data_IF_978947250193
#
_entry.id   IF_978947250193
#
_cell.length_a   1.000
_cell.length_b   1.000
_cell.length_c   1.000
_cell.angle_alpha   90.00
_cell.angle_beta   90.00
_cell.angle_gamma   90.00
#
_symmetry.space_group_name_H-M   'P 1'
#
loop_
_entity.id
_entity.type
_entity.pdbx_description
1 polymer ?
#
# COMPACT_ATOMS: atom_id res chain seq x y z
N UNK A 1 -10.01 24.27 -0.44
CA UNK A 1 -9.31 22.96 -1.06
C UNK A 1 -8.90 22.11 -0.05
N UNK A 2 -8.19 22.56 1.20
CA UNK A 2 -8.02 21.73 2.74
C UNK A 2 -8.92 20.75 3.57
N UNK A 3 -10.35 22.27 3.60
CA UNK A 3 -11.11 21.27 4.28
C UNK A 3 -12.23 20.29 3.19
N UNK A 4 -12.03 20.00 1.95
CA UNK A 4 -12.84 19.69 0.96
C UNK A 4 -11.85 18.25 1.01
N UNK A 5 -10.45 18.21 1.21
CA UNK A 5 -9.81 16.67 1.30
C UNK A 5 -10.38 16.25 2.60
N UNK A 6 -9.74 17.21 4.07
CA UNK A 6 -10.20 16.29 4.62
C UNK A 6 -10.89 15.52 4.83
N UNK A 7 -12.68 16.03 4.33
CA UNK A 7 -13.48 15.57 4.24
C UNK A 7 -14.05 14.64 3.37
N UNK A 8 -13.26 14.48 1.98
CA UNK A 8 -13.16 13.40 1.56
C UNK A 8 -13.86 12.17 1.61
N UNK A 9 -14.48 10.94 1.23
CA UNK A 9 -14.28 9.68 1.41
C UNK A 9 -13.58 9.07 0.80
N UNK A 10 -12.38 8.79 1.28
CA UNK A 10 -11.07 8.14 0.75
C UNK A 10 -11.31 6.52 0.22
N UNK A 11 -10.33 5.99 -0.58
CA UNK A 11 -10.04 4.51 -0.93
C UNK A 11 -8.93 4.38 -0.77
N UNK A 12 -8.17 3.78 -0.16
CA UNK A 12 -6.64 3.14 0.08
C UNK A 12 -6.54 1.48 -0.49
N UNK A 13 -5.60 1.46 -1.41
CA UNK A 13 -5.57 0.46 -2.17
C UNK A 13 -3.80 -0.15 -2.11
N UNK A 14 -2.64 0.80 -1.38
CA UNK A 14 -1.23 0.10 -1.09
C UNK A 14 -0.92 0.51 -0.01
N UNK A 15 -1.07 -0.13 1.03
CA UNK A 15 -0.19 0.20 2.03
C UNK A 15 0.15 -0.72 2.66
N UNK A 16 1.51 -1.01 3.69
CA UNK A 16 2.13 -2.26 4.06
C UNK A 16 1.86 -1.86 5.68
N UNK A 17 1.49 -2.97 6.36
CA UNK A 17 0.99 -3.09 8.01
C UNK A 17 2.21 -2.63 8.56
N UNK A 18 3.04 -3.00 8.35
CA UNK A 18 4.39 -3.12 9.16
C UNK A 18 5.05 -1.52 8.54
N UNK A 19 4.56 -1.01 7.69
CA UNK A 19 4.80 1.02 7.47
C UNK A 19 3.88 1.76 8.23
N UNK A 20 3.09 1.14 8.75
CA UNK A 20 2.25 2.03 9.81
C UNK A 20 2.70 2.02 11.65
N UNK A 21 3.83 1.08 11.55
CA UNK A 21 4.66 1.15 13.04
C UNK A 21 4.85 2.44 13.30
N UNK A 22 4.14 3.65 13.95
CA UNK A 22 4.64 4.48 14.71
C UNK A 22 5.66 4.40 15.99
N UNK A 23 6.02 5.12 16.08
CA UNK A 23 7.41 5.05 16.92
C UNK A 23 7.06 4.77 18.67
N UNK A 24 6.17 5.32 18.89
CA UNK A 24 5.36 5.59 20.12
C UNK A 24 4.53 3.48 20.34
N UNK A 25 4.45 3.38 19.49
CA UNK A 25 3.71 1.76 18.88
C UNK A 25 5.11 0.68 19.45
N UNK A 26 6.09 1.58 18.31
CA UNK A 26 7.19 0.30 18.45
C UNK A 26 8.05 0.48 20.00
N UNK A 27 8.09 1.81 20.90
CA UNK A 27 8.58 1.62 22.53
C UNK A 27 7.23 0.56 23.05
N UNK A 28 6.51 0.84 22.97
CA UNK A 28 4.94 -0.10 23.65
C UNK A 28 5.36 -1.46 23.63
N UNK A 29 5.10 -1.88 22.53
CA UNK A 29 5.59 -3.11 21.98
C UNK A 29 7.13 -3.81 22.61
N UNK A 30 8.13 -3.15 21.78
CA UNK A 30 9.17 -3.69 22.72
C UNK A 30 9.73 -3.80 24.25
N UNK A 31 9.04 -2.68 24.91
CA UNK A 31 8.42 -3.00 25.95
C UNK A 31 7.72 -4.58 26.91
N UNK A 32 6.58 -4.49 25.76
CA UNK A 32 5.66 -5.83 26.48
C UNK A 32 6.09 -6.58 26.02
N UNK A 33 7.19 -7.05 25.01
CA UNK A 33 7.75 -7.88 24.80
C UNK A 33 9.41 -8.88 24.86
N UNK A 34 9.84 -7.48 26.03
CA UNK A 34 11.40 -7.38 26.38
C UNK A 34 12.36 -7.62 25.23
N UNK A 35 11.88 -6.54 24.27
CA UNK A 35 13.10 -6.52 23.13
C UNK A 35 13.80 -5.00 23.28
N UNK A 36 15.32 -5.39 23.09
CA UNK A 36 16.07 -3.95 23.19
C UNK A 36 15.88 -3.98 21.78
N UNK A 37 15.77 -2.39 21.87
CA UNK A 37 15.51 -1.49 20.34
C UNK A 37 16.59 -0.71 20.50
N UNK A 38 17.29 -0.25 19.43
CA UNK A 38 18.73 0.53 19.13
C UNK A 38 18.44 2.07 19.07
N UNK A 39 17.32 2.17 19.54
CA UNK A 39 16.78 4.00 20.17
C UNK A 39 16.63 3.89 21.53
N UNK A 40 17.02 5.06 21.89
CA UNK A 40 16.39 5.96 23.33
C UNK A 40 15.07 7.03 23.02
N UNK A 41 14.49 7.49 22.34
CA UNK A 41 13.52 7.86 22.33
C UNK A 41 12.85 7.83 20.58
N UNK A 42 11.51 8.40 20.66
CA UNK A 42 10.93 8.27 19.31
C UNK A 42 11.34 9.68 18.78
N UNK A 43 11.69 10.41 19.36
CA UNK A 43 12.76 11.77 18.69
C UNK A 43 13.67 11.10 17.93
N UNK A 44 14.84 10.03 18.86
CA UNK A 44 15.79 9.44 17.60
C UNK A 44 15.23 8.39 16.31
N UNK A 45 14.07 7.62 16.59
CA UNK A 45 13.59 6.80 15.53
C UNK A 45 13.35 7.45 14.28
N UNK A 46 12.59 9.24 14.58
CA UNK A 46 12.02 10.32 13.85
C UNK A 46 13.03 10.67 12.95
N UNK A 47 14.24 11.14 13.61
CA UNK A 47 15.44 11.33 13.34
C UNK A 47 16.06 10.21 11.96
N UNK A 48 16.34 9.02 12.34
CA UNK A 48 16.74 7.69 11.69
C UNK A 48 15.79 7.94 10.55
N UNK A 49 14.61 8.59 10.30
CA UNK A 49 13.91 8.52 9.10
C UNK A 49 14.01 9.23 7.82
N UNK A 50 15.55 9.66 7.74
CA UNK A 50 15.88 10.32 6.73
C UNK A 50 16.90 9.48 5.43
N UNK A 51 16.62 8.86 4.85
CA UNK A 51 16.45 7.82 3.51
C UNK A 51 17.22 8.20 2.56
N UNK A 52 17.66 8.02 2.28
CA UNK A 52 18.73 8.01 0.64
C UNK A 52 18.52 7.01 -0.59
N UNK A 53 17.46 6.18 -0.22
CA UNK A 53 16.50 5.26 -1.21
C UNK A 53 16.22 4.06 -0.54
N UNK A 54 15.31 3.29 -1.46
CA UNK A 54 14.79 2.17 -0.65
C UNK A 54 15.11 1.16 0.33
N UNK A 55 16.54 1.29 -0.19
CA UNK A 55 17.15 -0.48 0.59
C UNK A 55 17.08 0.45 2.23
N UNK A 56 17.73 1.48 2.39
CA UNK A 56 17.79 2.18 3.26
C UNK A 56 16.81 2.46 4.29
N UNK A 57 15.54 2.52 3.72
CA UNK A 57 14.63 2.55 4.46
C UNK A 57 14.12 1.15 4.92
N UNK A 58 14.41 0.03 4.05
CA UNK A 58 14.01 -1.46 4.24
C UNK A 58 14.82 -1.96 5.25
N UNK A 59 15.97 -1.52 5.87
CA UNK A 59 16.64 -1.58 6.58
C UNK A 59 16.05 -1.39 7.83
N UNK A 60 15.74 -0.15 8.04
CA UNK A 60 15.16 0.11 9.42
C UNK A 60 13.83 -0.27 9.52
N UNK A 61 12.99 -0.43 8.75
CA UNK A 61 11.59 -1.34 8.34
C UNK A 61 11.77 -2.52 9.32
N UNK A 62 12.51 -3.02 8.93
CA UNK A 62 12.94 -4.55 9.33
C UNK A 62 13.62 -4.76 10.39
N UNK A 63 13.92 -3.80 11.25
CA UNK A 63 14.42 -3.71 12.48
C UNK A 63 13.25 -3.42 13.46
N UNK A 64 12.09 -2.32 12.86
CA UNK A 64 10.97 -1.83 13.58
C UNK A 64 10.22 -3.12 13.68
N UNK A 65 9.60 -4.02 12.50
CA UNK A 65 9.47 -5.34 12.75
C UNK A 65 9.81 -6.06 13.63
N UNK A 66 10.76 -6.23 14.51
CA UNK A 66 11.19 -7.46 15.54
C UNK A 66 10.23 -6.84 16.68
N UNK A 67 9.26 -6.03 17.03
CA UNK A 67 9.13 -5.68 18.40
C UNK A 67 7.26 -6.53 17.98
N UNK A 68 7.21 -7.33 16.65
CA UNK A 68 5.85 -7.77 16.50
C UNK A 68 6.17 -9.00 16.49
N UNK A 69 5.54 -9.90 17.93
CA UNK A 69 6.07 -11.06 18.22
C UNK A 69 4.70 -12.11 18.36
N UNK A 70 3.46 -11.53 18.80
CA UNK A 70 2.30 -11.84 19.22
C UNK A 70 1.13 -11.40 18.62
N UNK A 71 -0.16 -12.52 18.56
CA UNK A 71 -0.93 -12.04 17.91
C UNK A 71 -1.41 -10.94 18.06
N UNK A 72 -1.71 -10.31 19.37
CA UNK A 72 -2.18 -9.05 19.75
C UNK A 72 -1.19 -7.53 19.58
N UNK A 73 0.03 -8.07 19.24
CA UNK A 73 1.20 -7.55 18.32
C UNK A 73 0.64 -6.70 17.21
N UNK A 74 -0.06 -7.36 15.84
CA UNK A 74 -0.01 -7.23 14.88
C UNK A 74 -1.98 -6.48 15.19
N UNK A 75 -2.11 -7.12 16.09
CA UNK A 75 -3.96 -6.76 16.07
C UNK A 75 -3.47 -4.88 16.53
N UNK A 76 -2.68 -4.89 17.39
CA UNK A 76 -2.85 -3.42 17.94
C UNK A 76 -2.21 -2.47 16.97
N UNK A 77 -0.99 -3.23 16.24
CA UNK A 77 -0.71 -2.14 15.15
C UNK A 77 -1.26 -2.05 13.80
N UNK A 78 -2.56 -3.05 13.39
CA UNK A 78 -3.91 -2.63 12.35
C UNK A 78 -5.02 -1.61 13.35
N UNK A 79 -4.95 -1.99 14.34
CA UNK A 79 -6.16 -1.04 15.24
C UNK A 79 -5.76 0.58 15.12
N UNK A 80 -4.35 0.65 15.04
CA UNK A 80 -3.53 1.93 15.31
C UNK A 80 -4.03 2.61 13.87
N UNK A 81 -3.72 2.04 13.06
CA UNK A 81 -3.50 2.20 11.34
C UNK A 81 -4.88 2.23 11.29
N UNK A 82 -5.78 1.69 11.53
CA UNK A 82 -7.58 1.91 10.86
C UNK A 82 -8.16 3.36 12.05
N UNK A 83 -7.29 3.46 13.19
CA UNK A 83 -7.64 5.18 13.97
C UNK A 83 -7.12 6.11 12.82
N UNK A 84 -6.06 5.84 12.29
CA UNK A 84 -5.90 7.33 11.42
C UNK A 84 -6.52 7.11 10.37
N UNK A 85 -7.14 5.57 9.63
CA UNK A 85 -7.69 5.66 8.73
C UNK A 85 -9.45 6.83 9.14
N UNK A 86 -9.60 6.43 10.07
CA UNK A 86 -11.07 7.03 10.57
C UNK A 86 -10.77 8.52 10.59
N UNK A 87 -10.08 9.04 11.17
CA UNK A 87 -9.87 10.31 11.10
C UNK A 87 -8.69 10.94 9.27
N UNK A 88 -8.46 10.47 8.46
CA UNK A 88 -8.61 10.45 7.35
C UNK A 88 -9.70 10.58 6.54
N UNK A 89 -10.68 9.83 6.86
CA UNK A 89 -11.96 9.77 6.40
C UNK A 89 -11.64 8.90 5.26
N UNK A 90 -11.05 7.87 5.27
CA UNK A 90 -10.92 6.05 4.57
C UNK A 90 -12.00 5.37 5.26
N UNK A 91 -12.89 4.67 4.17
CA UNK A 91 -14.19 4.18 4.56
C UNK A 91 -13.62 2.75 3.59
N UNK A 92 -12.51 2.29 3.30
CA UNK A 92 -12.04 1.51 2.66
C UNK A 92 -10.77 1.43 2.54
N UNK A 93 -9.85 0.09 2.82
CA UNK A 93 -8.59 -0.09 2.69
C UNK A 93 -8.17 -1.39 2.57
N UNK A 94 -7.32 -1.57 1.34
CA UNK A 94 -6.78 -2.99 1.03
C UNK A 94 -5.37 -2.88 1.68
N UNK A 95 -4.91 -3.23 2.47
CA UNK A 95 -3.88 -3.87 4.02
C UNK A 95 -3.12 -4.17 2.75
N UNK A 96 -1.45 -4.73 2.52
CA UNK A 96 -0.47 -5.57 2.37
C UNK A 96 0.20 -5.87 3.82
N UNK A 97 0.56 -7.25 3.05
CA UNK A 97 1.58 -7.88 4.74
C UNK A 97 2.39 -8.67 4.37
N UNK A 98 3.79 -8.40 4.68
CA UNK A 98 5.04 -9.28 4.41
C UNK A 98 4.91 -10.88 5.88
N UNK A 99 4.67 -11.91 5.49
CA UNK A 99 4.70 -12.57 6.33
C UNK A 99 6.53 -13.28 6.35
N UNK A 100 6.68 -13.34 4.90
CA UNK A 100 8.31 -13.85 5.43
C UNK A 100 9.56 -13.04 6.19
N UNK A 101 9.18 -11.84 6.78
CA UNK A 101 9.61 -10.71 7.15
C UNK A 101 8.90 -11.04 8.89
N UNK A 102 8.36 -12.06 8.92
CA UNK A 102 7.91 -12.01 10.40
C UNK A 102 8.11 -14.09 10.12
N UNK A 103 7.99 -14.74 9.99
CA UNK A 103 8.24 -16.30 9.20
C UNK A 103 9.01 -16.46 9.91
N UNK A 104 10.42 -15.56 8.81
CA UNK A 104 11.72 -16.40 9.46
C UNK A 104 12.55 -15.96 10.78
N UNK A 105 11.43 -14.96 11.23
CA UNK A 105 11.66 -14.85 12.75
C UNK A 105 11.30 -16.08 13.74
N UNK A 106 10.60 -16.95 13.60
CA UNK A 106 9.80 -17.90 14.01
C UNK A 106 8.43 -17.62 14.67
N UNK A 107 8.22 -16.69 14.30
CA UNK A 107 6.37 -16.50 14.06
C UNK A 107 5.93 -16.71 13.02
N UNK A 108 4.91 -17.29 13.91
CA UNK A 108 4.03 -18.44 12.96
C UNK A 108 2.85 -17.35 12.14
N UNK A 109 2.86 -17.56 10.69
CA UNK A 109 1.78 -17.39 9.45
C UNK A 109 0.43 -16.99 10.44
N UNK A 110 -0.05 -17.61 11.15
CA UNK A 110 -1.23 -17.60 11.95
C UNK A 110 -1.61 -16.27 12.36
N UNK A 111 -0.21 -16.19 13.62
CA UNK A 111 -0.47 -15.53 14.18
C UNK A 111 -0.43 -14.10 13.83
N UNK A 112 0.19 -14.04 12.32
CA UNK A 112 0.36 -12.87 12.08
C UNK A 112 -1.04 -12.36 11.16
N UNK A 113 -1.66 -12.94 10.41
CA UNK A 113 -2.85 -12.95 9.42
C UNK A 113 -4.04 -12.74 10.35
N UNK A 114 -4.12 -13.52 12.14
CA UNK A 114 -5.16 -13.65 12.61
C UNK A 114 -5.33 -12.54 13.32
N UNK A 115 -4.07 -11.82 13.59
CA UNK A 115 -4.34 -10.33 14.51
C UNK A 115 -4.39 -9.02 13.66
N UNK A 116 -3.77 -9.59 12.52
CA UNK A 116 -4.32 -8.01 11.65
C UNK A 116 -5.72 -8.52 10.80
N UNK A 117 -6.17 -9.71 10.74
CA UNK A 117 -7.64 -10.00 10.27
C UNK A 117 -8.99 -9.73 11.11
N UNK A 118 -8.40 -9.55 12.38
CA UNK A 118 -9.18 -9.57 13.68
C UNK A 118 -9.63 -8.33 13.85
N UNK A 119 -8.86 -7.27 13.61
CA UNK A 119 -8.37 -5.93 14.16
C UNK A 119 -9.38 -5.22 12.77
N UNK A 120 -8.89 -5.70 11.74
CA UNK A 120 -10.17 -5.22 10.36
C UNK A 120 -11.51 -5.28 10.38
N UNK A 121 -11.58 -6.93 10.89
CA UNK A 121 -12.81 -7.17 11.15
C UNK A 121 -13.91 -6.55 12.79
N UNK A 122 -12.97 -6.35 13.44
CA UNK A 122 -13.73 -5.42 14.40
C UNK A 122 -13.87 -4.11 14.14
N UNK A 123 -13.08 -3.48 12.52
CA UNK A 123 -13.32 -1.53 12.15
C UNK A 123 -14.43 -1.91 11.13
N UNK A 124 -14.70 -2.69 10.76
CA UNK A 124 -16.49 -3.18 9.81
C UNK A 124 -17.46 -2.16 11.05
N UNK A 125 -17.71 -3.14 12.39
CA UNK A 125 -18.61 -2.84 13.23
C UNK A 125 -18.41 -1.65 13.85
N UNK A 126 -17.57 -1.34 14.26
CA UNK A 126 -16.84 -0.19 15.28
C UNK A 126 -16.47 1.19 14.68
N UNK A 127 -15.77 0.85 13.67
CA UNK A 127 -15.30 2.30 12.65
C UNK A 127 -16.26 2.69 11.27
N UNK A 128 -17.02 1.74 10.53
CA UNK A 128 -17.48 1.27 9.09
C UNK A 128 -16.14 1.63 8.07
N UNK A 129 -15.26 1.14 8.39
CA UNK A 129 -14.56 0.69 7.78
C UNK A 129 -14.40 -0.91 7.35
N UNK A 130 -14.48 -0.74 5.85
CA UNK A 130 -14.18 -2.09 5.20
C UNK A 130 -12.69 -2.24 4.63
N UNK A 131 -12.50 -3.60 4.51
CA UNK A 131 -10.88 -4.01 3.60
C UNK A 131 -11.07 -5.21 3.42
N UNK A 132 -9.74 -5.59 2.65
CA UNK A 132 -9.40 -6.66 2.25
C UNK A 132 -7.60 -6.66 2.31
N UNK A 133 -7.24 -8.03 2.45
CA UNK A 133 -5.94 -8.18 3.12
C UNK A 133 -4.97 -8.77 2.01
N UNK A 134 -3.79 -8.55 1.44
CA UNK A 134 -3.12 -8.04 0.48
C UNK A 134 -1.89 -9.37 0.92
N UNK A 135 -1.17 -10.21 0.68
CA UNK A 135 0.11 -11.02 1.17
C UNK A 135 1.01 -10.92 0.36
N UNK A 136 2.14 -10.37 0.51
CA UNK A 136 3.10 -9.64 -0.50
C UNK A 136 4.16 -11.24 -0.39
N UNK A 137 4.79 -11.11 -1.26
CA UNK A 137 6.22 -11.78 -1.11
C UNK A 137 7.52 -11.16 -1.30
N UNK A 138 8.72 -11.38 -0.78
CA UNK A 138 9.57 -10.23 -0.66
C UNK A 138 10.54 -10.84 -1.68
N UNK A 139 10.55 -10.14 -3.19
CA UNK A 139 11.42 -9.88 -3.89
C UNK A 139 12.70 -10.29 -4.07
N UNK A 140 13.32 -10.00 -2.84
CA UNK A 140 14.90 -9.97 -2.61
C UNK A 140 15.14 -11.52 -2.20
N UNK A 141 14.26 -12.09 -1.53
CA UNK A 141 14.28 -13.67 -1.32
C UNK A 141 13.87 -15.11 -2.52
N UNK A 142 14.10 -15.71 -2.57
CA UNK A 142 14.39 -16.68 -3.44
C UNK A 142 12.86 -17.18 -4.02
N UNK A 143 12.49 -17.82 -4.90
CA UNK A 143 10.64 -17.92 -5.60
C UNK A 143 10.66 -19.25 -4.67
N UNK A 144 11.33 -20.00 -4.09
CA UNK A 144 10.74 -21.28 -3.33
C UNK A 144 10.98 -20.69 -2.05
N UNK A 145 10.94 -19.66 -1.06
CA UNK A 145 10.39 -19.21 -0.16
C UNK A 145 9.15 -18.09 -0.44
N UNK A 146 8.98 -17.55 -1.72
CA UNK A 146 7.46 -17.54 -1.68
C UNK A 146 6.65 -18.42 -2.28
N UNK A 147 6.78 -19.86 -2.42
CA UNK A 147 6.09 -20.76 -2.78
C UNK A 147 5.37 -21.15 -1.39
N UNK A 148 6.61 -21.57 -0.04
CA UNK A 148 6.34 -21.56 1.12
C UNK A 148 5.18 -20.93 1.40
N UNK A 149 5.37 -19.70 1.61
CA UNK A 149 4.39 -18.90 1.93
C UNK A 149 3.26 -18.56 1.76
N UNK A 150 2.94 -18.86 0.39
CA UNK A 150 1.86 -19.04 -0.16
C UNK A 150 0.89 -20.69 -0.07
N UNK A 151 1.61 -21.42 0.37
CA UNK A 151 1.20 -22.86 0.78
C UNK A 151 0.41 -22.13 2.32
N UNK A 152 1.01 -21.89 2.86
CA UNK A 152 0.42 -21.50 4.28
C UNK A 152 -0.54 -20.41 4.23
N UNK A 153 -0.60 -19.57 3.11
CA UNK A 153 -2.15 -18.84 3.05
C UNK A 153 -3.40 -19.45 2.43
N UNK A 154 -2.91 -20.94 1.89
CA UNK A 154 -4.11 -21.82 1.39
C UNK A 154 -5.21 -22.07 2.51
N UNK A 155 -4.55 -22.07 4.05
CA UNK A 155 -6.09 -22.04 4.60
C UNK A 155 -6.57 -21.18 5.28
N UNK A 156 -5.84 -19.77 4.37
CA UNK A 156 -6.62 -18.55 5.01
C UNK A 156 -6.87 -18.02 4.12
N UNK A 157 -6.79 -18.60 3.03
CA UNK A 157 -8.02 -18.09 1.41
C UNK A 157 -9.67 -16.84 2.01
N UNK A 158 -10.14 -17.37 2.91
CA UNK A 158 -11.36 -16.49 3.67
C UNK A 158 -10.53 -15.11 3.89
N UNK A 159 -9.63 -15.07 4.05
CA UNK A 159 -8.54 -13.58 5.12
C UNK A 159 -8.18 -13.21 3.57
N UNK A 160 -7.67 -13.64 2.61
CA UNK A 160 -6.34 -12.95 1.69
C UNK A 160 -7.20 -13.17 0.93
N UNK A 161 -7.23 -12.23 -0.24
CA UNK A 161 -8.06 -11.75 -1.52
C UNK A 161 -7.02 -11.76 -2.72
N UNK A 162 -5.63 -11.41 -2.23
CA UNK A 162 -4.52 -11.42 -3.61
C UNK A 162 -2.91 -11.49 -3.11
N UNK A 163 -2.58 -11.73 -3.82
CA UNK A 163 -1.16 -11.99 -3.55
C UNK A 163 -0.22 -10.98 -4.14
N UNK A 164 0.73 -10.29 -3.83
CA UNK A 164 1.78 -9.78 -3.92
C UNK A 164 2.89 -9.45 -4.14
N UNK A 165 3.81 -8.72 -4.70
CA UNK A 165 5.16 -8.61 -4.75
C UNK A 165 5.96 -7.52 -4.73
N UNK A 166 6.88 -7.44 -3.43
CA UNK A 166 7.44 -6.12 -2.95
C UNK A 166 8.94 -5.80 -2.45
N UNK A 167 9.31 -4.96 -1.57
CA UNK A 167 10.78 -4.85 -1.58
C UNK A 167 11.87 -4.54 -2.65
N UNK A 168 13.00 -4.55 -2.75
CA UNK A 168 14.06 -4.27 -3.42
C UNK A 168 13.85 -4.37 -4.94
N UNK A 169 13.37 -3.35 -5.47
CA UNK A 169 13.21 -4.03 -7.26
C UNK A 169 14.13 -3.97 -7.99
N UNK A 170 15.45 -3.28 -7.84
CA UNK A 170 16.86 -3.35 -8.60
C UNK A 170 17.33 -4.91 -8.13
N UNK A 171 17.84 -5.69 -9.19
CA UNK A 171 17.91 -6.63 -9.33
C UNK A 171 17.24 -8.21 -8.67
N UNK A 172 16.23 -7.49 -8.43
CA UNK A 172 15.38 -8.66 -8.23
C UNK A 172 13.82 -8.64 -9.64
N UNK A 173 13.89 -8.77 -10.56
CA UNK A 173 13.12 -9.24 -11.77
C UNK A 173 11.75 -9.63 -11.34
N UNK A 174 10.47 -9.12 -11.85
CA UNK A 174 9.23 -9.98 -11.98
C UNK A 174 9.20 -11.53 -12.39
N UNK A 175 10.24 -11.49 -13.59
CA UNK A 175 10.30 -12.92 -14.02
C UNK A 175 10.91 -13.68 -12.90
N UNK A 176 11.37 -13.53 -12.36
CA UNK A 176 11.74 -14.52 -10.87
C UNK A 176 10.10 -15.36 -9.96
N UNK A 177 9.73 -14.40 -10.28
CA UNK A 177 8.33 -14.80 -9.11
C UNK A 177 7.08 -15.68 -10.24
N UNK A 178 7.45 -15.48 -11.73
CA UNK A 178 6.45 -16.40 -12.44
C UNK A 178 5.84 -17.21 -12.25
N UNK A 179 6.35 -18.47 -11.21
CA UNK A 179 5.62 -19.62 -11.57
C UNK A 179 4.79 -19.81 -10.11
N UNK A 180 4.88 -18.97 -9.37
CA UNK A 180 4.25 -18.96 -8.14
C UNK A 180 3.01 -18.08 -8.07
N UNK A 181 3.33 -16.88 -8.89
CA UNK A 181 2.28 -16.38 -9.68
C UNK A 181 1.26 -17.17 -9.78
N UNK A 182 1.49 -17.56 -11.07
CA UNK A 182 1.15 -18.45 -11.76
C UNK A 182 0.18 -19.26 -10.67
N UNK A 183 0.79 -20.14 -9.54
CA UNK A 183 0.02 -20.94 -8.80
C UNK A 183 -1.11 -20.39 -8.00
N UNK A 184 -0.73 -19.12 -7.17
CA UNK A 184 -1.53 -18.04 -7.00
C UNK A 184 -2.95 -17.96 -7.58
N UNK A 185 -2.70 -17.78 -8.45
CA UNK A 185 -3.81 -17.51 -9.96
C UNK A 185 -5.18 -18.70 -9.97
N UNK A 186 -4.13 -20.10 -9.92
CA UNK A 186 -4.67 -21.22 -10.00
C UNK A 186 -5.63 -21.40 -8.73
N UNK A 187 -4.73 -20.91 -7.50
CA UNK A 187 -5.53 -21.09 -6.18
C UNK A 187 -6.85 -20.11 -6.39
N UNK A 188 -7.25 -18.94 -7.17
CA UNK A 188 -7.78 -18.07 -7.36
C UNK A 188 -7.23 -16.99 -6.33
N UNK A 189 -6.12 -16.41 -6.40
CA UNK A 189 -6.05 -15.07 -5.67
C UNK A 189 -5.88 -14.00 -7.08
N UNK A 190 -6.20 -13.04 -6.52
CA UNK A 190 -6.07 -11.87 -7.51
C UNK A 190 -4.46 -11.62 -7.57
N UNK A 191 -3.93 -10.86 -8.31
CA UNK A 191 -2.35 -10.22 -8.36
C UNK A 191 -2.00 -9.07 -8.73
N UNK A 192 -0.97 -8.18 -7.80
CA UNK A 192 -0.70 -7.20 -7.45
C UNK A 192 0.98 -7.14 -7.82
N UNK A 193 1.34 -6.38 -7.73
CA UNK A 193 3.26 -5.74 -7.95
C UNK A 193 3.38 -4.60 -7.76
N UNK A 194 4.53 -4.43 -7.36
CA UNK A 194 5.20 -3.03 -7.32
C UNK A 194 6.07 -3.44 -8.47
N UNK A 195 6.20 -2.62 -9.55
CA UNK A 195 6.63 -2.63 -10.83
C UNK A 195 6.52 -0.06 -11.11
N UNK A 196 7.55 -0.08 -11.44
CA UNK A 196 8.47 0.53 -12.09
C UNK A 196 8.06 2.28 -11.31
N UNK A 197 8.72 1.82 -9.96
CA UNK A 197 8.95 2.82 -8.92
C UNK A 197 10.43 3.02 -9.37
N UNK A 198 11.28 2.54 -8.83
CA UNK A 198 12.61 2.43 -9.31
C UNK A 198 13.14 2.06 -10.55
N UNK A 199 12.51 0.97 -10.77
CA UNK A 199 12.38 0.22 -12.37
C UNK A 199 12.15 1.26 -13.34
N UNK A 200 12.40 0.98 -14.30
CA UNK A 200 11.97 1.14 -15.86
C UNK A 200 10.53 0.72 -16.06
N UNK A 201 10.40 1.45 -17.34
CA UNK A 201 8.79 1.42 -17.52
C UNK A 201 8.61 0.01 -18.54
N UNK A 202 9.58 -1.10 -18.58
CA UNK A 202 10.14 -2.21 -19.10
C UNK A 202 9.63 -3.41 -17.93
N UNK A 203 9.91 -2.78 -16.93
CA UNK A 203 9.05 -3.39 -15.60
C UNK A 203 8.18 -3.31 -15.31
N UNK A 204 7.23 -2.19 -15.79
CA UNK A 204 5.81 -2.08 -15.74
C UNK A 204 5.16 -3.60 -16.24
N UNK A 205 5.84 -3.61 -17.83
CA UNK A 205 5.24 -4.75 -19.10
C UNK A 205 5.60 -6.05 -18.45
N UNK A 206 6.69 -6.11 -18.32
CA UNK A 206 7.60 -7.55 -17.52
C UNK A 206 6.38 -7.94 -16.54
N UNK A 207 5.80 -6.82 -15.52
CA UNK A 207 4.95 -7.86 -14.61
C UNK A 207 3.67 -7.72 -15.11
N UNK A 208 2.97 -7.27 -16.03
CA UNK A 208 1.96 -7.11 -15.90
C UNK A 208 1.48 -8.38 -17.25
N UNK A 209 2.70 -8.56 -18.09
CA UNK A 209 2.73 -10.12 -19.08
C UNK A 209 3.47 -11.14 -18.53
N UNK A 210 3.67 -11.02 -17.41
CA UNK A 210 4.26 -11.95 -16.88
C UNK A 210 3.65 -12.86 -15.62
N UNK A 211 3.11 -11.66 -15.02
CA UNK A 211 2.50 -11.83 -12.63
C UNK A 211 0.98 -11.87 -13.22
N UNK A 212 0.33 -11.37 -14.66
CA UNK A 212 -0.78 -11.05 -14.78
C UNK A 212 -1.51 -10.01 -14.22
N UNK A 213 -1.15 -9.36 -13.71
CA UNK A 213 -1.28 -8.31 -12.66
C UNK A 213 -2.94 -7.67 -12.56
N UNK A 214 -3.53 -8.02 -11.97
CA UNK A 214 -5.32 -6.56 -11.77
C UNK A 214 -4.84 -5.38 -11.92
N UNK A 215 -3.44 -4.85 -11.08
CA UNK A 215 -3.68 -3.56 -10.88
C UNK A 215 -1.89 -3.95 -10.49
N UNK A 216 -1.01 -1.91 -10.53
CA UNK A 216 0.44 -2.23 -10.59
C UNK A 216 0.62 -1.42 -9.55
N UNK A 217 1.53 -1.79 -8.43
CA UNK A 217 1.79 -0.38 -7.36
C UNK A 217 2.93 0.27 -7.65
N UNK A 218 2.98 1.79 -7.49
CA UNK A 218 3.41 2.55 -7.92
C UNK A 218 2.98 3.13 -9.44
N UNK A 219 4.18 2.49 -10.66
CA UNK A 219 3.93 2.43 -11.88
C UNK A 219 4.45 3.79 -12.20
N UNK A 220 5.07 4.68 -11.83
CA UNK A 220 5.17 6.26 -11.94
C UNK A 220 6.18 6.64 -13.40
N UNK A 221 7.10 5.51 -12.96
CA UNK A 221 7.99 5.53 -14.06
C UNK A 221 7.61 5.07 -15.57
N UNK A 222 6.44 4.72 -15.93
CA UNK A 222 5.31 4.24 -17.07
C UNK A 222 5.76 5.59 -17.86
N UNK A 223 5.61 6.90 -17.35
CA UNK A 223 5.87 8.16 -18.03
C UNK A 223 7.20 8.33 -18.95
N UNK A 224 8.15 7.07 -18.64
CA UNK A 224 9.30 7.26 -19.79
C UNK A 224 8.59 6.54 -21.49
N UNK A 225 8.14 6.30 -21.50
CA UNK A 225 7.26 5.57 -22.45
C UNK A 225 5.83 5.70 -22.73
N UNK A 226 6.05 7.29 -23.62
CA UNK A 226 4.25 7.50 -23.70
C UNK A 226 3.12 6.17 -24.87
N UNK A 227 4.13 5.23 -25.29
CA UNK A 227 3.47 4.05 -25.82
C UNK A 227 2.64 3.14 -24.59
N UNK A 228 3.18 2.88 -23.48
CA UNK A 228 2.63 2.30 -22.47
C UNK A 228 2.13 3.37 -21.37
N UNK A 229 2.07 4.73 -21.68
CA UNK A 229 1.02 5.77 -20.71
C UNK A 229 -0.16 5.39 -21.94
N UNK A 230 -0.32 5.43 -23.29
CA UNK A 230 -1.58 5.42 -24.23
C UNK A 230 -2.14 3.81 -23.67
N UNK A 231 -1.37 2.95 -23.45
CA UNK A 231 -2.21 1.66 -23.47
C UNK A 231 -2.89 1.38 -22.33
N UNK A 232 -2.11 1.93 -21.16
CA UNK A 232 -3.07 2.13 -19.74
C UNK A 232 -3.25 2.74 -19.13
N UNK A 233 -3.96 4.06 -19.86
CA UNK A 233 -5.10 4.58 -20.32
C UNK A 233 -6.07 4.58 -20.90
N UNK A 234 -6.21 3.56 -21.95
CA UNK A 234 -7.23 2.58 -22.88
C UNK A 234 -7.33 1.54 -22.07
N UNK A 235 -6.94 1.04 -21.61
CA UNK A 235 -7.20 -0.20 -20.62
C UNK A 235 -7.26 0.22 -19.45
N UNK A 236 -7.53 1.19 -18.93
CA UNK A 236 -7.90 1.90 -17.52
C UNK A 236 -7.36 0.79 -16.48
N UNK A 237 -5.56 0.69 -16.71
CA UNK A 237 -5.23 -0.38 -15.78
C UNK A 237 -4.62 0.59 -14.73
N UNK A 238 -5.10 0.28 -13.41
CA UNK A 238 -4.99 0.47 -12.16
C UNK A 238 -3.48 1.17 -11.71
N UNK A 239 -2.81 2.57 -11.35
CA UNK A 239 -2.03 2.44 -10.97
C UNK A 239 -1.77 2.83 -9.28
N UNK A 240 -1.66 2.05 -8.32
CA UNK A 240 -1.47 2.86 -7.09
C UNK A 240 -0.30 3.57 -6.50
N UNK A 241 -0.51 4.45 -6.72
CA UNK A 241 0.71 6.02 -6.70
C UNK A 241 0.83 6.37 -5.05
N UNK A 242 2.12 6.50 -4.73
CA UNK A 242 2.39 7.03 -3.41
C UNK A 242 3.09 8.30 -3.38
N UNK A 243 2.32 9.29 -3.47
CA UNK A 243 3.30 10.52 -4.12
C UNK A 243 3.94 10.87 -2.64
N UNK A 244 4.27 11.02 -0.71
CA UNK A 244 4.71 11.26 -0.27
C UNK A 244 5.94 9.95 -0.48
N UNK A 245 5.89 8.61 -0.58
CA UNK A 245 6.62 7.61 -0.54
C UNK A 245 7.67 8.62 -1.81
N UNK A 246 7.24 8.29 -2.76
CA UNK A 246 7.90 9.07 -4.28
C UNK A 246 8.96 9.86 -3.89
N UNK A 247 8.52 10.88 -3.07
CA UNK A 247 9.43 12.12 -2.38
C UNK A 247 10.29 11.49 -1.35
N UNK A 248 9.93 10.61 -0.54
CA UNK A 248 10.91 10.40 0.57
C UNK A 248 12.15 9.33 0.32
N UNK A 249 11.68 8.42 -0.80
CA UNK A 249 12.68 7.73 -1.63
C UNK A 249 13.42 8.02 -2.69
N UNK A 250 13.61 9.03 -3.36
CA UNK A 250 13.89 10.18 -4.24
C UNK A 250 13.38 10.21 -5.29
N UNK A 251 12.70 8.97 -6.24
CA UNK A 251 12.06 9.23 -7.01
C UNK A 251 11.58 10.25 -7.67
N UNK A 252 10.84 11.38 -7.09
CA UNK A 252 11.07 12.62 -7.64
C UNK A 252 11.71 13.63 -6.64
N UNK A 253 12.35 14.56 -6.78
CA UNK A 253 12.88 15.59 -5.90
C UNK A 253 11.89 16.59 -5.33
N UNK A 254 10.78 16.77 -5.54
CA UNK A 254 9.96 17.65 -5.21
C UNK A 254 8.44 17.51 -5.90
N UNK A 255 7.56 17.70 -4.65
CA UNK A 255 6.02 17.21 -5.04
C UNK A 255 5.86 17.50 -6.24
N UNK A 256 5.95 19.32 -6.60
CA UNK A 256 5.50 20.16 -8.08
C UNK A 256 6.45 19.17 -9.11
N UNK A 257 7.35 17.90 -9.14
CA UNK A 257 7.65 17.49 -10.24
C UNK A 257 6.58 16.45 -10.64
N UNK A 258 6.29 15.61 -9.36
CA UNK A 258 5.59 14.42 -9.66
C UNK A 258 4.81 14.32 -10.69
N UNK A 259 4.26 13.36 -11.68
CA UNK A 259 3.78 12.97 -12.73
C UNK A 259 2.47 12.54 -12.84
N UNK A 260 2.04 12.21 -11.30
CA UNK A 260 0.76 12.02 -11.02
C UNK A 260 -0.61 12.77 -12.12
N UNK A 261 -0.64 14.48 -11.68
CA UNK A 261 -1.64 15.09 -12.23
C UNK A 261 -1.65 14.94 -13.69
N UNK A 262 -0.34 14.64 -14.43
CA UNK A 262 -0.42 14.57 -15.92
C UNK A 262 -1.33 13.24 -16.72
N UNK A 263 -0.67 12.04 -15.46
CA UNK A 263 -0.94 10.69 -15.81
C UNK A 263 -2.68 10.80 -15.77
N UNK A 264 -3.14 11.12 -14.57
CA UNK A 264 -4.90 11.21 -14.35
C UNK A 264 -5.30 12.29 -15.64
N UNK A 265 -5.05 13.45 -16.06
CA UNK A 265 -5.23 14.00 -17.01
C UNK A 265 -5.47 13.16 -18.13
N UNK A 266 -4.08 12.85 -18.83
CA UNK A 266 -4.02 11.61 -19.45
C UNK A 266 -4.51 10.45 -19.66
N UNK A 267 -5.61 10.72 -18.52
CA UNK A 267 -6.76 9.73 -18.63
C UNK A 267 -6.49 7.74 -17.99
N UNK A 268 -5.53 7.79 -17.36
CA UNK A 268 -4.89 6.76 -16.56
C UNK A 268 -5.23 6.68 -15.30
N UNK A 269 -5.60 5.16 -15.36
CA UNK A 269 -6.27 5.04 -13.74
C UNK A 269 -5.61 5.24 -12.50
N UNK A 270 -5.24 6.21 -12.26
CA UNK A 270 -3.83 6.54 -11.04
C UNK A 270 -4.93 6.88 -9.60
N UNK A 271 -4.11 6.65 -7.91
CA UNK A 271 -5.20 6.58 -7.10
C UNK A 271 -3.94 6.97 -6.63
N UNK A 272 -4.45 7.75 -5.03
CA UNK A 272 -3.40 8.24 -4.39
C UNK A 272 -3.31 6.98 -3.10
N UNK A 273 -2.55 7.04 -2.56
CA UNK A 273 -2.16 5.96 -1.08
C UNK A 273 -0.91 6.43 -0.54
N UNK A 274 -1.03 5.94 1.01
CA UNK A 274 0.27 6.26 1.68
C UNK A 274 1.53 5.42 2.17
N UNK A 275 1.06 4.12 1.18
CA UNK A 275 2.37 3.06 1.54
C UNK A 275 3.02 2.99 3.03
N UNK A 276 4.07 3.30 3.44
CA UNK A 276 4.53 3.19 4.66
C UNK A 276 4.19 4.64 5.42
N UNK A 277 3.12 4.98 5.60
CA UNK A 277 2.81 6.56 6.41
C UNK A 277 3.63 7.07 7.59
N UNK A 278 4.00 6.08 8.22
CA UNK A 278 4.66 6.44 9.18
C UNK A 278 6.60 6.70 8.90
N UNK A 279 6.64 5.91 7.86
CA UNK A 279 8.05 6.28 7.50
C UNK A 279 7.95 7.53 7.07
N UNK A 280 6.98 7.79 5.65
CA UNK A 280 6.90 9.02 4.73
C UNK A 280 6.66 10.17 4.82
N UNK A 281 5.95 10.40 6.01
CA UNK A 281 5.81 11.46 6.77
C UNK A 281 4.39 11.87 6.69
N UNK A 282 3.37 10.85 6.55
CA UNK A 282 1.56 10.99 6.53
C UNK A 282 1.21 10.11 5.69
N UNK A 283 -0.23 9.69 5.96
CA UNK A 283 -1.35 8.98 5.57
C UNK A 283 -2.05 9.42 4.63
N UNK A 284 -3.04 8.94 4.42
CA UNK A 284 -4.11 9.87 3.24
C UNK A 284 -4.53 11.28 3.02
N UNK A 285 -5.05 11.58 4.30
CA UNK A 285 -4.97 12.80 3.85
C UNK A 285 -3.75 13.54 3.41
N UNK A 286 -2.72 13.41 4.05
CA UNK A 286 -1.38 14.01 3.84
C UNK A 286 -0.96 13.79 2.31
N UNK A 287 -1.24 12.68 1.83
CA UNK A 287 -0.89 12.80 0.36
C UNK A 287 -1.50 13.22 -0.43
N UNK A 288 -3.26 13.55 -0.57
CA UNK A 288 -4.24 14.21 -0.80
C UNK A 288 -3.88 15.72 -0.95
N UNK A 289 -3.08 16.54 0.58
CA UNK A 289 -2.54 17.62 0.59
C UNK A 289 -1.77 17.67 -0.22
N UNK A 290 -0.66 17.37 0.02
CA UNK A 290 0.76 17.44 -0.71
C UNK A 290 0.30 17.42 -2.26
N UNK A 291 0.02 16.41 -2.69
CA UNK A 291 -0.69 16.43 -4.74
C UNK A 291 -1.19 17.93 -4.57
N UNK A 292 -2.55 18.05 -4.01
CA UNK A 292 -3.09 19.66 -4.30
C UNK A 292 -2.78 21.04 -3.71
N UNK A 293 -1.87 20.72 -2.97
CA UNK A 293 -0.94 22.18 -2.47
C UNK A 293 0.08 22.31 -3.93
N UNK A 294 0.85 21.50 -4.61
CA UNK A 294 1.62 21.52 -5.21
C UNK A 294 1.11 21.49 -6.92
N UNK A 295 0.11 21.20 -7.18
CA UNK A 295 -0.56 21.09 -8.60
C UNK A 295 -2.09 21.96 -8.35
N UNK A 296 -1.87 22.88 -9.32
CA UNK A 296 -2.93 23.47 -9.68
C UNK A 296 -4.62 22.86 -9.81
N UNK A 297 -5.24 22.45 -8.96
CA UNK A 297 -6.27 20.89 -9.27
C UNK A 297 -7.58 21.51 -8.83
N UNK A 298 -8.65 21.15 -9.61
CA UNK A 298 -10.39 21.34 -9.42
C UNK A 298 -10.31 20.44 -7.88
N UNK A 299 -11.70 20.48 -7.39
CA UNK A 299 -12.11 19.79 -6.47
C UNK A 299 -12.60 18.19 -7.16
N UNK A 300 -13.12 18.35 -8.44
CA UNK A 300 -13.49 17.24 -9.24
C UNK A 300 -12.04 16.15 -9.69
N UNK A 301 -10.88 16.55 -9.87
CA UNK A 301 -9.84 16.22 -10.77
C UNK A 301 -9.47 15.47 -8.95
N UNK A 302 -9.56 16.28 -7.98
CA UNK A 302 -8.61 15.97 -6.39
C UNK A 302 -9.72 14.84 -6.05
N UNK A 303 -11.24 14.45 -6.30
CA UNK A 303 -11.88 13.58 -6.24
C UNK A 303 -12.00 12.14 -7.13
N UNK A 304 -11.27 12.18 -8.15
CA UNK A 304 -11.27 11.75 -9.28
C UNK A 304 -10.11 10.50 -8.78
N UNK A 305 -8.93 11.05 -8.04
CA UNK A 305 -8.43 10.05 -7.05
C UNK A 305 -8.93 8.54 -6.74
N UNK A 306 -10.25 9.26 -5.77
CA UNK A 306 -11.36 8.55 -5.29
C UNK A 306 -11.59 7.61 -6.22
N UNK A 307 -12.28 8.22 -6.88
CA UNK A 307 -13.09 7.61 -7.93
C UNK A 307 -12.66 6.40 -8.70
N UNK A 308 -11.08 6.85 -9.00
CA UNK A 308 -10.39 5.67 -9.70
C UNK A 308 -10.13 4.50 -8.81
N UNK A 309 -9.85 4.87 -7.55
CA UNK A 309 -9.80 3.74 -5.95
C UNK A 309 -10.76 3.28 -5.75
N UNK A 310 -11.76 3.45 -5.84
CA UNK A 310 -13.01 2.32 -5.62
C UNK A 310 -13.31 2.00 -7.55
N UNK A 311 -13.21 1.96 -8.20
CA UNK A 311 -13.20 1.27 -9.67
C UNK A 311 -12.11 0.43 -9.69
N UNK A 312 -10.78 0.44 -9.26
CA UNK A 312 -9.41 -0.35 -8.76
C UNK A 312 -9.59 -1.60 -7.66
N UNK A 313 -10.58 -1.22 -7.09
CA UNK A 313 -10.47 -2.10 -5.74
C UNK A 313 -11.37 -3.43 -5.89
N UNK A 314 -10.80 -3.89 -4.73
CA UNK A 314 -11.22 -5.79 -4.74
C UNK A 314 -12.52 -5.86 -4.19
N UNK A 315 -13.43 -4.83 -3.77
CA UNK A 315 -14.85 -5.01 -3.18
C UNK A 315 -15.54 -5.34 -4.59
N UNK A 316 -17.03 -5.64 -3.85
CA UNK A 316 -17.87 -6.04 -4.96
C UNK A 316 -18.56 -5.07 -5.60
N UNK A 317 -19.13 -4.94 -6.61
CA UNK A 317 -20.12 -3.89 -7.72
C UNK A 317 -20.66 -3.44 -6.97
N UNK A 318 -21.88 -3.86 -6.40
CA UNK A 318 -22.57 -3.26 -5.14
C UNK A 318 -21.62 -2.31 -4.35
N UNK A 319 -20.45 -2.53 -3.47
CA UNK A 319 -20.08 -1.62 -2.54
C UNK A 319 -19.35 -0.84 -3.40
N UNK A 320 -18.97 -0.95 -4.41
CA UNK A 320 -18.76 -0.05 -5.44
C UNK A 320 -19.44 1.17 -6.12
N UNK A 321 -20.66 0.44 -6.18
CA UNK A 321 -21.79 1.64 -6.61
C UNK A 321 -21.75 2.68 -5.48
N UNK A 322 -22.17 1.91 -4.20
CA UNK A 322 -21.89 2.50 -2.68
C UNK A 322 -21.38 3.68 -2.75
N UNK A 323 -20.02 3.11 -2.55
CA UNK A 323 -18.98 3.90 -2.41
C UNK A 323 -18.98 5.36 -3.42
N UNK A 324 -19.54 4.97 -4.95
CA UNK A 324 -19.25 6.30 -5.77
C UNK A 324 -20.29 7.35 -5.40
N UNK A 325 -21.38 6.82 -5.06
CA UNK A 325 -22.78 7.20 -4.81
C UNK A 325 -22.45 8.36 -3.64
N UNK A 326 -21.60 7.82 -2.49
CA UNK A 326 -21.56 8.80 -1.52
C UNK A 326 -20.39 9.77 -1.51
N UNK A 327 -19.79 9.49 -2.78
CA UNK A 327 -18.70 10.30 -2.89
C UNK A 327 -18.86 11.36 -4.25
N UNK A 328 -20.01 10.88 -4.91
CA UNK A 328 -20.32 11.79 -5.69
C UNK A 328 -21.54 12.84 -4.96
N UNK A 329 -22.24 12.15 -4.19
CA UNK A 329 -23.20 13.36 -3.50
C UNK A 329 -22.45 14.24 -2.67
N UNK A 330 -20.85 13.44 -2.13
CA UNK A 330 -20.45 14.71 -1.30
C UNK A 330 -19.42 15.73 -2.24
N UNK A 331 -18.85 14.94 -3.48
CA UNK A 331 -18.71 16.31 -4.67
C UNK A 331 -19.42 17.43 -5.25
N UNK A 332 -20.87 16.92 -5.41
CA UNK A 332 -21.88 18.05 -5.14
C UNK A 332 -22.59 18.69 -4.75
N UNK A 333 -22.08 18.55 -3.42
CA UNK A 333 -22.65 19.62 -2.74
C UNK A 333 -21.49 20.50 -1.93
N UNK A 334 -20.53 19.95 -2.41
CA UNK A 334 -19.08 21.13 -1.74
C UNK A 334 -18.56 21.27 -3.21
N UNK A 335 -19.07 21.31 -4.85
CA UNK A 335 -18.69 22.05 -5.67
C UNK A 335 -18.52 23.93 -5.74
#
# INVERSE_FOLDING_TARGET
MKQFIQNLPKVELHLHIEGTLEPELMFELAARNNIDIPFSSCAEVKDAYNFHNLQSFLDIYYQGAKVLITEQDFFDLTWAYLLRCKNDNVVHTEVFFDPQTHTERGISFDTVVNGIHNALSQAVDELGITSELIMCFLRHLDEKSAFTTLNQSLEHKDKIVAVGLDSSENGNPASKFERVFKYALDEGFLTVAHAGEEGPASSIRDALDLLKLTRIDHGVRCSDDETLVKELAKHRTPLTVCPLSNIKLKVFEHMAEHNIVELLRKGVCVTINSDDPAYFGGYMTDNFMAVGEAHSMSKSEIAQFTFNAIEASFISDQEKNRLMSMNQAYLEQNM
#
